data_IF_734810951692
#
_entry.id   IF_734810951692
#
_cell.length_a   1.000
_cell.length_b   1.000
_cell.length_c   1.000
_cell.angle_alpha   90.00
_cell.angle_beta   90.00
_cell.angle_gamma   90.00
#
_symmetry.space_group_name_H-M   'P 1'
#
loop_
_entity.id
_entity.type
_entity.pdbx_description
1 polymer ?
#
# COMPACT_ATOMS: atom_id res chain seq x y z
N UNK A 1 -1.59 13.49 -10.41
CA UNK A 1 -0.41 14.08 -9.84
C UNK A 1 0.52 13.24 -10.14
N UNK A 2 1.45 13.24 -10.69
CA UNK A 2 2.87 12.33 -10.84
C UNK A 2 3.92 12.34 -9.75
N UNK A 3 3.85 12.37 -8.75
CA UNK A 3 5.24 12.83 -7.77
C UNK A 3 6.97 12.24 -7.79
N UNK A 4 7.20 12.93 -8.29
CA UNK A 4 8.56 12.39 -9.45
C UNK A 4 9.54 12.39 -7.93
N UNK A 5 10.24 11.64 -7.29
CA UNK A 5 11.28 11.35 -6.36
C UNK A 5 12.54 11.22 -7.05
N UNK A 6 12.96 12.15 -7.42
CA UNK A 6 14.44 12.29 -8.68
C UNK A 6 15.86 11.62 -7.33
N UNK A 7 15.41 10.89 -6.25
CA UNK A 7 16.48 10.18 -5.95
C UNK A 7 15.91 8.59 -5.31
N UNK A 8 14.75 8.05 -5.74
CA UNK A 8 14.12 6.89 -5.84
C UNK A 8 14.43 6.20 -7.40
N UNK A 9 15.53 4.96 -6.87
CA UNK A 9 15.45 4.27 -8.53
C UNK A 9 14.32 3.11 -8.15
N UNK A 10 12.83 3.37 -8.95
CA UNK A 10 11.65 2.67 -9.01
C UNK A 10 12.19 1.00 -9.15
N UNK A 11 11.92 -0.23 -7.86
CA UNK A 11 12.53 -0.89 -8.23
C UNK A 11 11.25 -2.17 -6.96
N UNK A 12 10.81 -2.79 -7.55
CA UNK A 12 10.29 -3.57 -8.89
C UNK A 12 9.86 -1.99 -9.69
N UNK A 13 9.75 -2.18 -10.91
CA UNK A 13 9.61 -1.01 -11.94
C UNK A 13 8.50 -1.41 -12.91
N UNK A 14 7.31 -1.00 -13.47
CA UNK A 14 6.85 -0.92 -14.88
C UNK A 14 6.80 0.40 -16.21
N UNK A 15 6.74 -0.27 -16.93
CA UNK A 15 7.09 1.08 -18.01
C UNK A 15 5.61 1.42 -18.56
N UNK A 16 5.48 3.11 -18.13
CA UNK A 16 4.39 3.27 -18.55
C UNK A 16 4.15 4.29 -19.63
N UNK A 17 3.08 4.37 -20.32
CA UNK A 17 3.11 6.04 -21.27
C UNK A 17 2.18 7.20 -19.99
N UNK A 18 3.10 8.12 -20.45
CA UNK A 18 2.87 9.54 -19.81
C UNK A 18 2.35 10.74 -20.32
N UNK A 19 1.24 11.11 -20.51
CA UNK A 19 0.63 12.47 -21.03
C UNK A 19 0.35 13.22 -19.83
N UNK A 20 0.76 14.67 -20.42
CA UNK A 20 0.40 15.76 -19.66
C UNK A 20 -1.18 16.34 -19.94
N UNK A 21 -2.06 16.59 -18.46
CA UNK A 21 -3.08 17.13 -18.39
C UNK A 21 -3.29 18.51 -20.15
N UNK A 22 -1.95 18.71 -20.40
CA UNK A 22 -2.09 20.46 -21.54
C UNK A 22 -2.28 19.38 -23.16
N UNK A 23 -1.75 18.29 -23.39
CA UNK A 23 -1.73 17.35 -24.38
C UNK A 23 -2.86 16.90 -24.58
N UNK A 24 -3.66 16.11 -22.91
CA UNK A 24 -4.80 15.82 -23.59
C UNK A 24 -6.10 16.74 -23.72
N UNK A 25 -5.84 18.16 -22.87
CA UNK A 25 -6.56 18.65 -23.59
C UNK A 25 -6.42 19.16 -25.29
N UNK A 26 -5.13 19.73 -25.40
CA UNK A 26 -4.88 19.76 -26.86
C UNK A 26 -5.96 18.75 -27.55
N UNK A 27 -5.74 17.17 -27.36
CA UNK A 27 -6.34 16.14 -27.99
C UNK A 27 -7.50 16.52 -27.81
N UNK A 28 -8.60 16.47 -26.83
CA UNK A 28 -10.00 16.73 -26.56
C UNK A 28 -9.96 17.83 -27.19
N UNK A 29 -9.67 19.35 -27.61
CA UNK A 29 -10.24 20.36 -27.95
C UNK A 29 -9.46 20.11 -29.62
N UNK A 30 -9.28 19.00 -29.77
CA UNK A 30 -8.54 18.98 -32.09
C UNK A 30 -7.77 19.79 -32.71
N UNK A 31 -6.77 19.88 -31.30
CA UNK A 31 -5.39 20.69 -31.89
C UNK A 31 -4.26 19.89 -31.33
N UNK A 32 -4.32 18.63 -32.12
CA UNK A 32 -2.78 18.12 -32.25
C UNK A 32 -1.62 18.73 -32.55
N UNK A 33 -1.96 19.20 -33.41
CA UNK A 33 -1.01 20.01 -34.27
C UNK A 33 0.31 20.50 -32.55
N UNK A 34 -0.35 21.55 -32.23
CA UNK A 34 -0.09 21.89 -30.98
C UNK A 34 1.16 21.44 -29.67
N UNK A 35 0.52 19.76 -30.13
CA UNK A 35 1.23 18.66 -28.59
C UNK A 35 2.79 18.78 -29.72
N UNK A 36 2.56 18.71 -31.30
CA UNK A 36 3.67 18.63 -31.54
C UNK A 36 4.59 19.73 -31.52
N UNK A 37 3.98 21.23 -31.75
CA UNK A 37 4.74 22.78 -32.13
C UNK A 37 5.11 22.49 -30.47
N UNK A 38 4.94 22.24 -29.33
CA UNK A 38 5.27 22.32 -28.24
C UNK A 38 6.07 21.14 -27.19
N UNK A 39 6.18 20.00 -28.06
CA UNK A 39 7.18 19.06 -27.37
C UNK A 39 6.01 17.90 -26.60
N UNK A 40 4.96 18.05 -26.49
CA UNK A 40 4.34 17.66 -25.51
C UNK A 40 3.40 15.85 -26.10
N UNK A 41 4.18 15.42 -26.44
CA UNK A 41 3.92 14.20 -26.79
C UNK A 41 4.05 12.78 -26.17
N UNK A 42 3.05 12.23 -25.57
CA UNK A 42 3.54 10.67 -24.60
C UNK A 42 5.15 10.27 -24.70
N UNK A 43 5.57 9.86 -23.71
CA UNK A 43 6.54 9.35 -23.68
C UNK A 43 6.00 8.10 -22.61
N UNK A 44 7.62 7.35 -22.34
CA UNK A 44 7.49 6.55 -21.75
C UNK A 44 8.59 6.81 -20.01
N UNK A 45 7.95 5.99 -18.92
CA UNK A 45 8.37 6.71 -17.96
C UNK A 45 8.38 5.41 -17.09
N UNK A 46 9.48 4.90 -16.37
CA UNK A 46 9.63 3.91 -15.43
C UNK A 46 8.40 4.05 -13.91
N UNK A 47 7.82 3.64 -14.16
CA UNK A 47 7.11 4.19 -12.43
C UNK A 47 6.81 2.88 -11.39
N UNK A 48 7.33 3.18 -10.19
CA UNK A 48 7.15 1.73 -9.14
C UNK A 48 6.01 1.16 -9.22
N UNK A 49 6.25 -0.30 -9.41
CA UNK A 49 5.26 -1.18 -8.96
C UNK A 49 4.22 -0.64 -8.33
N UNK A 50 2.56 -1.14 -8.50
CA UNK A 50 1.67 -0.84 -7.27
C UNK A 50 1.75 -1.88 -6.43
N UNK A 51 1.97 -3.36 -7.11
CA UNK A 51 1.75 -4.45 -5.34
C UNK A 51 2.98 -4.05 -4.80
N UNK A 52 4.39 -3.87 -5.33
CA UNK A 52 5.36 -3.42 -4.42
C UNK A 52 4.79 -2.12 -3.34
N UNK A 53 4.57 -0.95 -3.91
CA UNK A 53 3.88 -0.07 -3.39
C UNK A 53 2.74 0.06 -1.83
N UNK A 54 1.80 -1.03 -2.55
CA UNK A 54 1.14 -2.20 -1.93
C UNK A 54 1.48 -2.28 -0.46
N UNK A 55 2.56 -3.39 -0.93
CA UNK A 55 3.07 -4.23 0.35
C UNK A 55 4.06 -3.37 1.18
N UNK A 56 4.57 -2.19 0.55
CA UNK A 56 5.72 -1.38 1.62
C UNK A 56 4.56 -0.40 2.62
N UNK A 57 3.80 -0.03 1.77
CA UNK A 57 2.43 0.84 2.71
C UNK A 57 1.68 -0.25 3.81
N UNK A 58 1.48 -1.37 3.32
CA UNK A 58 1.11 -2.70 4.57
C UNK A 58 2.18 -2.76 5.15
N UNK A 59 3.53 -3.24 5.10
CA UNK A 59 4.85 -3.21 6.24
C UNK A 59 4.59 -1.64 7.01
N UNK A 60 4.68 -0.60 6.71
CA UNK A 60 4.97 0.56 7.17
C UNK A 60 3.82 0.66 8.57
N UNK A 61 2.31 0.17 7.78
CA UNK A 61 1.24 0.64 8.40
C UNK A 61 1.47 -0.34 9.86
N UNK A 62 1.72 -2.04 9.63
CA UNK A 62 2.22 -2.72 10.92
C UNK A 62 3.18 -2.68 11.75
N UNK A 63 4.52 -1.98 10.90
CA UNK A 63 5.97 -1.46 11.89
C UNK A 63 5.13 -0.45 12.96
N UNK A 64 4.26 0.72 12.25
CA UNK A 64 4.01 1.65 13.50
C UNK A 64 3.02 1.83 13.89
N UNK A 65 2.12 0.42 13.90
CA UNK A 65 0.93 -0.03 14.78
C UNK A 65 1.47 -0.20 15.90
N UNK A 66 3.14 -0.90 16.34
CA UNK A 66 3.42 -1.62 17.18
C UNK A 66 4.31 -0.17 18.21
N UNK A 67 3.77 1.28 17.92
CA UNK A 67 4.48 2.23 18.69
C UNK A 67 3.76 2.55 19.83
N UNK A 68 4.33 3.36 20.48
CA UNK A 68 3.79 3.62 21.96
C UNK A 68 2.11 3.75 21.86
N UNK A 69 2.15 4.77 21.11
CA UNK A 69 1.11 5.76 20.58
C UNK A 69 0.58 5.31 19.16
N UNK A 70 0.20 4.55 18.79
CA UNK A 70 -0.41 4.16 17.39
C UNK A 70 -1.12 4.93 16.84
N UNK A 71 -2.13 5.47 17.45
CA UNK A 71 -2.74 6.56 16.88
C UNK A 71 -2.29 7.66 16.35
N UNK A 72 -1.01 8.39 16.40
CA UNK A 72 -0.45 9.40 16.45
C UNK A 72 0.34 8.87 14.91
N UNK A 73 1.16 7.48 15.22
CA UNK A 73 1.69 7.13 14.28
C UNK A 73 1.23 6.43 13.00
N UNK A 74 0.15 5.93 13.01
CA UNK A 74 -0.56 5.49 11.80
C UNK A 74 -1.48 6.94 11.72
N UNK A 75 -1.85 8.05 12.44
CA UNK A 75 -2.63 9.54 11.69
C UNK A 75 -1.51 9.96 11.08
N UNK A 76 0.02 10.09 11.22
CA UNK A 76 0.96 10.67 10.59
C UNK A 76 0.87 10.05 9.08
N UNK A 77 0.76 8.43 8.97
CA UNK A 77 0.39 7.74 7.63
C UNK A 77 -1.03 7.53 6.98
N UNK A 78 -1.86 8.84 7.71
CA UNK A 78 -3.25 8.63 7.26
C UNK A 78 -3.47 8.57 5.74
N UNK A 79 -2.68 8.51 4.28
CA UNK A 79 -3.13 8.49 3.49
C UNK A 79 -2.75 7.14 2.81
N UNK A 80 -1.81 5.99 4.09
CA UNK A 80 -1.77 5.20 3.39
C UNK A 80 -2.72 3.96 3.28
N UNK A 81 -3.78 4.39 4.35
CA UNK A 81 -4.92 3.78 4.97
C UNK A 81 -5.96 4.06 2.88
N UNK A 82 -6.08 5.18 2.49
CA UNK A 82 -6.77 5.48 1.04
C UNK A 82 -5.98 5.08 0.27
N UNK A 83 -4.43 4.87 0.04
CA UNK A 83 -3.98 4.31 -1.24
C UNK A 83 -4.19 3.14 -0.96
N UNK A 84 -4.29 2.44 0.10
CA UNK A 84 -4.52 0.77 0.32
C UNK A 84 -6.45 0.02 0.13
N UNK A 85 -6.99 1.45 0.33
CA UNK A 85 -8.37 0.91 -0.50
C UNK A 85 -8.12 1.14 -1.72
N UNK A 86 -7.34 1.86 -2.94
CA UNK A 86 -7.74 1.83 -4.14
C UNK A 86 -6.33 0.37 -4.65
N UNK A 87 -5.62 0.50 -3.94
CA UNK A 87 -4.68 -0.81 -4.44
C UNK A 87 -5.52 -2.30 -4.02
N UNK A 88 -6.34 -2.28 -3.18
CA UNK A 88 -6.69 -3.74 -2.60
C UNK A 88 -7.98 -3.82 -3.82
N UNK A 89 -8.70 -2.64 -4.26
CA UNK A 89 -9.47 -2.61 -5.20
C UNK A 89 -9.48 -2.81 -6.46
N UNK A 90 -8.03 -2.84 -6.98
CA UNK A 90 -7.46 -2.77 -8.18
C UNK A 90 -7.55 -4.35 -8.51
N UNK A 91 -8.02 -4.44 -9.72
CA UNK A 91 -7.95 -5.82 -10.51
C UNK A 91 -6.65 -6.44 -9.80
N UNK A 92 -5.54 -6.19 -10.87
CA UNK A 92 -4.24 -6.58 -10.80
C UNK A 92 -3.69 -7.13 -9.80
N UNK A 93 -4.03 -6.01 -8.27
CA UNK A 93 -3.29 -5.89 -7.38
C UNK A 93 -4.65 -6.98 -5.96
N UNK A 94 -5.74 -7.15 -6.24
CA UNK A 94 -6.46 -7.90 -5.67
C UNK A 94 -6.02 -9.56 -6.21
N UNK A 95 -5.88 -9.55 -7.79
CA UNK A 95 -5.51 -11.20 -8.22
C UNK A 95 -4.08 -11.49 -7.40
N UNK A 96 -2.73 -10.29 -7.37
CA UNK A 96 -1.73 -10.18 -6.50
C UNK A 96 -1.81 -10.61 -5.13
N UNK A 97 -2.89 -10.01 -4.38
CA UNK A 97 -3.42 -10.40 -3.09
C UNK A 97 -3.46 -11.88 -2.65
N UNK A 98 -4.18 -12.44 -3.96
CA UNK A 98 -4.70 -14.47 -3.92
C UNK A 98 -3.47 -15.25 -4.23
N UNK A 99 -2.23 -14.33 -4.96
CA UNK A 99 -1.35 -15.00 -5.34
C UNK A 99 -0.25 -15.89 -4.29
N UNK A 100 0.34 -16.62 -4.60
CA UNK A 100 1.82 -16.98 -3.98
C UNK A 100 2.69 -16.25 -3.66
N UNK A 101 3.20 -15.14 -4.69
CA UNK A 101 3.77 -14.14 -4.43
C UNK A 101 3.78 -13.10 -3.74
N UNK A 102 2.21 -12.89 -3.61
CA UNK A 102 2.02 -11.89 -2.41
C UNK A 102 2.13 -12.12 -0.81
N UNK A 103 2.12 -13.76 -0.38
CA UNK A 103 3.06 -14.31 0.67
C UNK A 103 4.49 -13.74 0.55
N UNK A 104 5.30 -14.40 -0.41
CA UNK A 104 6.45 -14.26 -0.85
C UNK A 104 6.99 -13.02 -0.64
N UNK A 105 6.40 -11.83 -1.19
CA UNK A 105 7.23 -11.10 -1.35
C UNK A 105 6.85 -10.07 -0.26
N UNK A 106 5.72 -10.20 0.85
CA UNK A 106 5.19 -9.74 2.06
C UNK A 106 6.11 -10.29 3.03
N UNK A 107 6.65 -11.15 3.06
CA UNK A 107 7.64 -12.46 3.98
C UNK A 107 9.09 -11.71 4.30
N UNK A 108 9.53 -11.51 2.32
CA UNK A 108 10.83 -10.72 2.20
C UNK A 108 10.91 -9.60 3.15
N UNK A 109 9.67 -8.98 2.79
CA UNK A 109 10.04 -7.15 2.80
C UNK A 109 10.22 -7.42 4.21
N UNK A 110 8.90 -8.03 5.16
CA UNK A 110 9.02 -7.74 6.68
C UNK A 110 9.97 -8.12 7.25
N UNK A 111 10.68 -9.27 7.06
CA UNK A 111 11.90 -9.57 7.31
C UNK A 111 13.15 -8.54 7.01
N UNK A 112 13.29 -7.73 5.71
CA UNK A 112 14.56 -6.83 5.56
C UNK A 112 14.30 -5.46 5.94
N UNK A 113 12.61 -5.15 6.80
CA UNK A 113 12.36 -4.10 7.22
C UNK A 113 12.84 -4.29 8.85
N UNK A 114 12.21 -5.38 9.16
CA UNK A 114 12.82 -5.41 10.66
C UNK A 114 14.32 -5.36 11.11
N UNK A 115 15.35 -6.16 10.02
CA UNK A 115 16.46 -6.09 9.67
C UNK A 115 17.34 -4.65 9.75
N UNK A 116 16.65 -3.56 8.83
CA UNK A 116 16.64 -2.13 8.73
C UNK A 116 16.13 -1.55 9.90
N UNK A 117 15.29 -1.65 10.88
CA UNK A 117 14.73 -0.65 11.30
C UNK A 117 14.67 -1.29 12.83
N UNK A 118 14.51 -0.27 14.09
CA UNK A 118 14.87 -0.73 15.02
C UNK A 118 14.07 -0.36 16.24
N UNK A 119 13.48 0.65 15.21
CA UNK A 119 12.01 1.45 15.85
C UNK A 119 10.55 1.55 15.14
N UNK A 120 9.60 1.52 16.09
CA UNK A 120 9.33 1.53 17.04
C UNK A 120 9.91 0.36 18.12
N UNK A 121 10.57 0.98 19.43
CA UNK A 121 11.14 -0.24 20.20
C UNK A 121 10.45 -1.96 20.52
N UNK A 122 11.46 -2.97 19.89
CA UNK A 122 11.17 -4.29 19.52
C UNK A 122 11.06 -4.50 18.54
N UNK A 123 10.21 -3.78 17.49
CA UNK A 123 9.87 -4.05 15.69
C UNK A 123 10.29 -5.50 15.46
N UNK A 124 11.89 -5.67 15.75
CA UNK A 124 12.53 -6.61 15.18
C UNK A 124 11.58 -8.41 15.83
N UNK A 125 11.68 -7.85 16.82
CA UNK A 125 10.75 -9.16 17.55
C UNK A 125 9.41 -9.62 17.48
N UNK A 126 8.78 -8.23 16.85
CA UNK A 126 7.06 -8.78 16.96
C UNK A 126 6.26 -9.64 16.05
N UNK A 127 5.27 -10.19 16.51
CA UNK A 127 4.88 -11.08 15.25
C UNK A 127 3.90 -10.68 14.58
N UNK A 128 3.61 -10.03 13.37
CA UNK A 128 2.59 -9.41 12.48
C UNK A 128 1.14 -10.47 13.48
N UNK A 129 1.04 -11.04 13.69
CA UNK A 129 -0.72 -11.68 14.12
C UNK A 129 -0.88 -10.78 15.24
N UNK A 130 0.10 -10.19 16.02
CA UNK A 130 -0.20 -9.73 17.44
C UNK A 130 -0.41 -7.85 16.91
N UNK A 131 -0.16 -7.60 15.55
CA UNK A 131 -0.57 -6.14 15.16
C UNK A 131 -2.01 -5.80 15.80
N UNK A 132 -1.69 -4.49 15.92
CA UNK A 132 -3.32 -3.67 16.54
C UNK A 132 -4.31 -3.93 15.10
N UNK A 133 -3.25 -3.53 14.06
CA UNK A 133 -4.10 -3.90 12.56
C UNK A 133 -4.68 -5.19 12.85
N UNK A 134 -4.23 -5.90 13.42
CA UNK A 134 -5.06 -7.59 12.97
C UNK A 134 -6.13 -7.70 14.35
N UNK A 135 -5.83 -7.40 15.30
CA UNK A 135 -6.43 -7.45 16.60
C UNK A 135 -7.40 -6.38 16.70
N UNK A 136 -7.49 -5.95 16.78
CA UNK A 136 -8.20 -4.28 17.72
C UNK A 136 -8.22 -3.10 15.99
N UNK A 137 -8.45 -3.70 14.90
CA UNK A 137 -8.28 -2.37 13.95
C UNK A 137 -9.66 -1.55 14.04
N UNK A 138 -11.02 -2.48 14.19
CA UNK A 138 -11.96 -1.57 14.16
C UNK A 138 -12.40 -0.01 14.91
N UNK A 139 -11.54 -0.47 16.56
CA UNK A 139 -11.42 0.54 17.73
C UNK A 139 -10.10 1.35 16.92
N UNK A 140 -9.04 1.13 16.54
CA UNK A 140 -7.89 1.81 16.19
C UNK A 140 -8.91 3.16 14.94
N UNK A 141 -9.35 2.38 13.75
CA UNK A 141 -10.12 3.19 13.01
C UNK A 141 -10.71 4.62 13.65
N UNK A 142 -12.21 3.73 14.50
CA UNK A 142 -12.38 4.70 14.72
C UNK A 142 -11.75 6.23 15.76
N UNK A 143 -10.60 5.91 15.87
CA UNK A 143 -10.10 7.18 16.37
C UNK A 143 -8.92 7.97 15.41
N UNK A 144 -8.77 7.52 14.11
CA UNK A 144 -8.04 7.79 12.83
C UNK A 144 -9.07 7.87 11.70
N UNK A 145 -10.60 7.93 11.90
CA UNK A 145 -11.45 7.89 10.78
C UNK A 145 -11.47 9.79 10.75
N UNK A 146 -11.52 10.61 11.77
CA UNK A 146 -11.51 12.04 12.04
C UNK A 146 -10.56 12.41 10.84
N UNK A 147 -9.20 12.02 11.45
CA UNK A 147 -8.09 12.44 10.53
C UNK A 147 -8.00 12.17 9.44
N UNK A 148 -8.88 11.12 8.94
CA UNK A 148 -8.82 10.40 6.99
C UNK A 148 -9.66 11.35 6.56
N UNK A 149 -10.48 11.63 7.25
CA UNK A 149 -11.97 12.75 6.64
C UNK A 149 -11.57 14.44 6.39
N UNK A 150 -10.49 14.70 7.58
CA UNK A 150 -10.01 16.07 7.63
C UNK A 150 -8.84 16.18 7.39
N UNK A 151 -7.83 15.09 6.86
CA UNK A 151 -6.32 15.38 6.07
C UNK A 151 -6.57 15.61 4.59
N UNK A 152 -7.50 14.33 4.29
CA UNK A 152 -7.61 14.03 2.52
C UNK A 152 -8.72 14.76 2.33
N UNK A 153 -9.79 15.01 2.62
CA UNK A 153 -10.76 16.48 2.22
C UNK A 153 -9.84 17.51 1.77
N UNK A 154 -8.75 17.68 2.51
CA UNK A 154 -8.04 18.92 1.99
C UNK A 154 -7.03 19.18 0.92
N UNK A 155 -6.69 17.75 0.45
CA UNK A 155 -5.83 17.35 -0.68
C UNK A 155 -6.09 16.52 -2.01
N UNK A 156 -7.46 16.12 -1.86
CA UNK A 156 -8.29 15.59 -3.05
C UNK A 156 -8.70 16.71 -3.86
N UNK A 157 -8.96 16.54 -4.94
CA UNK A 157 -9.15 17.15 -6.29
C UNK A 157 -10.61 16.15 -6.71
N UNK A 158 -11.30 15.36 -5.82
CA UNK A 158 -12.39 14.37 -6.33
C UNK A 158 -12.79 14.39 -4.66
N UNK A 159 -14.05 13.94 -5.02
CA UNK A 159 -14.45 13.34 -3.64
C UNK A 159 -13.62 11.82 -2.91
N UNK A 160 -13.28 12.07 -2.05
CA UNK A 160 -12.59 10.34 -1.23
C UNK A 160 -13.49 9.62 -0.94
N UNK A 161 -13.25 8.73 -1.12
CA UNK A 161 -14.10 7.26 -0.18
C UNK A 161 -14.71 7.53 0.81
N UNK A 162 -15.94 6.90 1.36
CA UNK A 162 -16.10 7.33 2.75
C UNK A 162 -15.31 5.89 3.80
N UNK A 163 -15.56 6.83 4.97
CA UNK A 163 -14.56 5.96 6.28
C UNK A 163 -14.27 4.63 6.03
N UNK A 164 -16.22 4.28 5.95
CA UNK A 164 -16.26 3.03 6.25
C UNK A 164 -15.44 1.53 5.31
N UNK A 165 -15.84 2.45 4.21
CA UNK A 165 -15.31 1.73 2.61
C UNK A 165 -14.18 1.35 2.68
N UNK A 166 -13.28 2.54 3.42
CA UNK A 166 -11.76 2.37 3.48
C UNK A 166 -11.82 1.16 4.70
N UNK A 167 -12.17 1.00 5.50
CA UNK A 167 -12.13 0.54 7.21
C UNK A 167 -12.08 -1.05 6.52
N UNK A 168 -13.57 -1.31 5.28
CA UNK A 168 -13.29 -2.44 4.66
C UNK A 168 -12.69 -2.96 4.17
N UNK A 169 -11.89 -2.20 3.20
CA UNK A 169 -10.91 -2.69 2.64
C UNK A 169 -9.82 -3.21 3.45
N UNK A 170 -9.51 -2.35 4.10
CA UNK A 170 -7.96 -2.83 5.71
C UNK A 170 -8.52 -4.00 6.45
N UNK A 171 -9.92 -4.10 6.63
CA UNK A 171 -10.01 -5.45 7.11
C UNK A 171 -10.00 -6.63 6.24
N UNK A 172 -10.31 -6.36 4.87
CA UNK A 172 -10.19 -7.72 4.34
C UNK A 172 -8.79 -8.38 4.03
N UNK A 173 -7.94 -7.04 3.75
CA UNK A 173 -6.72 -7.72 3.14
C UNK A 173 -6.00 -7.88 4.44
N UNK A 174 -5.83 -7.35 6.04
CA UNK A 174 -4.95 -7.86 7.34
C UNK A 174 -6.45 -9.15 7.27
N UNK A 175 -6.83 -9.77 7.37
CA UNK A 175 -7.80 -11.02 7.29
C UNK A 175 -7.21 -11.92 6.58
N UNK A 176 -7.21 -11.44 5.27
CA UNK A 176 -6.13 -12.27 4.01
C UNK A 176 -4.39 -12.37 4.91
N UNK A 177 -4.19 -11.04 5.32
CA UNK A 177 -2.73 -11.80 6.18
C UNK A 177 -2.55 -12.21 7.28
N UNK A 178 -3.62 -12.68 8.04
CA UNK A 178 -4.03 -13.34 9.11
C UNK A 178 -4.31 -14.83 9.40
N UNK A 179 -4.88 -15.05 7.72
CA UNK A 179 -5.18 -16.52 7.42
C UNK A 179 -3.67 -16.70 7.27
N UNK A 180 -2.98 -16.64 6.27
CA UNK A 180 -1.74 -16.96 5.43
C UNK A 180 -0.97 -17.18 6.72
N UNK A 181 -0.69 -16.25 7.83
CA UNK A 181 0.24 -17.01 9.07
C UNK A 181 -0.34 -18.00 9.93
N UNK A 182 -1.98 -18.60 9.88
CA UNK A 182 -2.56 -19.60 10.39
C UNK A 182 -2.14 -20.46 9.55
N UNK A 183 -2.00 -20.86 8.14
CA UNK A 183 -1.68 -21.63 7.56
C UNK A 183 -0.28 -21.84 7.39
N UNK A 184 0.45 -21.13 7.09
CA UNK A 184 1.57 -21.39 7.15
C UNK A 184 2.42 -22.08 8.70
N UNK A 185 1.66 -22.02 9.89
CA UNK A 185 1.95 -22.96 10.94
C UNK A 185 1.66 -24.29 10.77
N UNK A 186 0.78 -24.38 10.19
CA UNK A 186 0.67 -25.87 9.57
C UNK A 186 1.12 -26.30 8.97
N UNK A 187 1.70 -25.44 7.62
CA UNK A 187 2.61 -26.00 6.55
C UNK A 187 3.78 -26.50 7.13
N UNK A 188 4.76 -25.59 8.40
CA UNK A 188 5.55 -25.85 9.02
C UNK A 188 5.80 -27.47 9.87
N UNK A 189 4.29 -27.61 10.70
CA UNK A 189 3.89 -29.31 11.09
C UNK A 189 4.16 -30.07 9.94
N UNK A 190 3.04 -29.80 8.51
CA UNK A 190 3.02 -30.94 7.61
C UNK A 190 4.57 -31.34 7.42
N UNK A 191 5.57 -30.51 7.32
CA UNK A 191 7.33 -30.70 6.80
C UNK A 191 8.01 -31.78 8.13
N UNK A 192 7.58 -31.26 9.23
CA UNK A 192 8.27 -32.34 10.19
C UNK A 192 8.16 -33.47 10.17
N UNK A 193 6.38 -33.82 10.19
CA UNK A 193 5.62 -35.43 9.84
C UNK A 193 6.07 -35.54 8.71
N UNK A 194 6.51 -35.44 7.89
CA UNK A 194 7.20 -36.20 6.66
C UNK A 194 8.42 -36.47 6.95
N UNK A 195 9.12 -36.25 8.00
CA UNK A 195 10.57 -37.11 8.40
C UNK A 195 10.79 -37.52 9.83
N UNK A 196 9.53 -38.76 10.09
CA UNK A 196 9.82 -39.63 10.96
C UNK A 196 9.38 -41.02 10.42
#
# INVERSE_FOLDING_TARGET
MVEINTYANPYPYETQNISSFVSDFYEQTNNPALIEQYGLQTFLLNVLDKRRTMIEKLVSLFRFSFSENPTVELSAKIRHFYDLHFLVNDSECADYIQSVDFTKDLSELLVHDKFKFDSPEGWQTKKITESPLITIFPTLWKNLRTVYQNELSTLAFAEIPEEKEVEKSVIQVVKHIKSLYHENNNLLFMAIDNKN
#
